data_IF_880801330151
#
_entry.id   IF_880801330151
#
_cell.length_a   1.000
_cell.length_b   1.000
_cell.length_c   1.000
_cell.angle_alpha   90.00
_cell.angle_beta   90.00
_cell.angle_gamma   90.00
#
_symmetry.space_group_name_H-M   'P 1'
#
loop_
_entity.id
_entity.type
_entity.pdbx_description
1 polymer ?
#
# COMPACT_ATOMS: atom_id res chain seq x y z
N UNK A 1 -12.85 29.13 9.46
CA UNK A 1 -11.98 28.74 10.66
C UNK A 1 -12.06 27.62 10.17
N UNK A 2 -11.10 26.68 9.84
CA UNK A 2 -10.86 25.65 9.60
C UNK A 2 -10.52 24.55 11.23
N UNK A 3 -11.89 24.41 11.45
CA UNK A 3 -11.62 23.02 12.66
C UNK A 3 -10.49 22.21 12.18
N UNK A 4 -9.49 22.59 13.17
CA UNK A 4 -8.26 21.16 12.86
C UNK A 4 -8.77 20.11 13.43
N UNK A 5 -9.13 18.67 12.37
CA UNK A 5 -9.53 17.83 13.12
C UNK A 5 -8.95 17.25 14.45
N UNK A 6 -8.86 17.43 15.26
CA UNK A 6 -8.40 16.60 17.12
C UNK A 6 -7.83 15.12 16.32
N UNK A 7 -7.06 14.82 17.03
CA UNK A 7 -6.27 13.38 16.92
C UNK A 7 -6.82 12.78 16.77
N UNK A 8 -6.95 11.74 16.76
CA UNK A 8 -7.75 10.42 17.11
C UNK A 8 -6.94 10.21 18.39
N UNK A 9 -8.23 9.87 19.05
CA UNK A 9 -7.90 9.20 20.80
C UNK A 9 -6.73 8.14 20.64
N UNK A 10 -6.07 8.81 21.81
CA UNK A 10 -4.99 7.45 22.06
C UNK A 10 -5.19 6.38 21.85
N UNK A 11 -4.47 5.09 21.31
CA UNK A 11 -4.60 3.67 21.23
C UNK A 11 -4.98 3.50 22.81
N UNK A 12 -6.04 2.35 22.63
CA UNK A 12 -6.22 1.68 23.98
C UNK A 12 -5.63 0.86 24.49
N UNK A 13 -5.59 0.16 23.47
CA UNK A 13 -4.47 -1.50 23.04
C UNK A 13 -3.59 -1.33 22.32
N UNK A 14 -2.40 -1.55 22.45
CA UNK A 14 -0.68 -1.99 21.16
C UNK A 14 -0.11 -2.75 22.06
N UNK A 15 0.70 -3.53 21.00
CA UNK A 15 1.86 -4.22 21.30
C UNK A 15 2.48 -4.50 20.05
N UNK A 16 3.70 -5.89 20.50
CA UNK A 16 4.51 -6.75 19.45
C UNK A 16 4.14 -7.42 19.26
N UNK A 17 3.55 -8.44 18.14
CA UNK A 17 3.20 -9.43 17.97
C UNK A 17 4.05 -10.28 17.59
N UNK A 18 4.70 -11.57 17.74
CA UNK A 18 5.22 -12.45 17.10
C UNK A 18 4.46 -13.17 15.96
N UNK A 19 5.36 -12.98 14.63
CA UNK A 19 4.40 -13.68 13.30
C UNK A 19 5.36 -14.29 12.94
N UNK A 20 6.18 -14.97 13.81
CA UNK A 20 7.34 -16.29 13.32
C UNK A 20 8.71 -15.41 12.58
N UNK A 21 9.60 -16.42 11.82
CA UNK A 21 10.73 -16.00 11.30
C UNK A 21 11.25 -14.67 11.65
N UNK A 22 11.78 -14.97 13.38
CA UNK A 22 12.58 -13.68 13.75
C UNK A 22 11.65 -12.54 13.35
N UNK A 23 10.46 -12.23 13.33
CA UNK A 23 9.81 -10.90 12.78
C UNK A 23 8.70 -10.64 14.27
N UNK A 24 8.62 -9.73 14.39
CA UNK A 24 7.60 -9.05 15.34
C UNK A 24 7.02 -7.97 14.63
N UNK A 25 5.67 -7.72 14.56
CA UNK A 25 4.41 -6.91 13.85
C UNK A 25 4.01 -5.87 14.84
N UNK A 26 4.13 -4.74 14.80
CA UNK A 26 3.42 -3.49 15.96
C UNK A 26 2.48 -3.66 15.32
N UNK A 27 1.35 -3.53 16.51
CA UNK A 27 -0.18 -3.26 15.84
C UNK A 27 -0.73 -2.36 17.32
N UNK A 28 -1.93 -1.61 17.22
CA UNK A 28 -2.57 -0.92 18.35
C UNK A 28 -4.19 -1.18 17.64
N UNK A 29 -4.84 -0.95 18.88
CA UNK A 29 -6.55 -0.48 18.35
C UNK A 29 -6.85 0.56 19.06
N UNK A 30 -8.03 1.46 18.40
CA UNK A 30 -8.80 2.80 18.15
C UNK A 30 -9.99 2.32 18.26
N UNK A 31 -10.43 3.80 18.72
CA UNK A 31 -11.97 3.83 18.72
C UNK A 31 -12.58 3.14 19.50
N UNK A 32 -14.32 2.78 19.44
CA UNK A 32 -14.43 2.53 20.61
C UNK A 32 -14.57 0.79 20.82
N UNK A 33 -13.92 0.32 21.95
CA UNK A 33 -14.02 -1.48 22.56
C UNK A 33 -14.86 -1.57 22.54
N UNK A 34 -15.25 -2.73 21.46
CA UNK A 34 -16.49 -3.75 21.46
C UNK A 34 -16.75 -3.14 20.18
N UNK A 35 -16.42 -2.03 19.85
CA UNK A 35 -17.13 -1.54 18.17
C UNK A 35 -17.03 -2.56 17.29
N UNK A 36 -17.58 -2.23 16.09
CA UNK A 36 -17.52 -3.24 14.64
C UNK A 36 -15.84 -3.28 14.57
N UNK A 37 -15.43 -4.58 14.42
CA UNK A 37 -14.04 -4.75 14.03
C UNK A 37 -14.01 -4.27 12.73
N UNK A 38 -12.85 -3.19 12.70
CA UNK A 38 -12.13 -3.05 11.03
C UNK A 38 -10.52 -2.97 10.95
N UNK A 39 -10.00 -3.56 9.82
CA UNK A 39 -8.37 -3.06 9.62
C UNK A 39 -7.83 -2.33 8.76
N UNK A 40 -7.29 -1.67 9.18
CA UNK A 40 -6.71 -0.46 8.22
C UNK A 40 -5.17 -1.17 7.71
N UNK A 41 -5.23 -1.38 6.39
CA UNK A 41 -4.20 -1.70 5.36
C UNK A 41 -3.57 -0.80 4.89
N UNK A 42 -2.03 -0.41 5.22
CA UNK A 42 -1.58 0.44 4.84
C UNK A 42 -0.85 0.36 3.64
N UNK A 43 -0.60 1.46 2.44
CA UNK A 43 0.24 1.00 1.01
C UNK A 43 1.68 1.08 1.26
N UNK A 44 2.11 1.28 0.26
CA UNK A 44 3.77 0.81 -0.11
C UNK A 44 4.19 0.19 -0.95
N UNK A 45 4.48 -1.21 -1.11
CA UNK A 45 4.32 -1.57 0.56
C UNK A 45 5.42 -0.87 1.24
N UNK A 46 5.67 -1.36 2.27
CA UNK A 46 6.22 -0.82 3.56
C UNK A 46 6.00 0.77 4.05
N UNK A 47 4.71 1.53 3.77
CA UNK A 47 4.72 2.59 3.75
C UNK A 47 4.31 3.15 5.27
N UNK A 48 4.02 2.26 6.11
CA UNK A 48 3.50 1.76 7.74
C UNK A 48 2.02 2.47 7.92
N UNK A 49 1.59 2.69 8.84
CA UNK A 49 0.21 2.43 8.97
C UNK A 49 0.00 4.82 9.61
N UNK A 50 0.80 5.07 10.00
CA UNK A 50 0.56 6.42 10.73
C UNK A 50 0.64 7.34 9.40
N UNK A 51 0.26 6.85 8.06
CA UNK A 51 0.03 8.35 7.04
C UNK A 51 -1.78 8.88 6.93
N UNK A 52 -2.13 8.48 7.88
CA UNK A 52 -3.42 8.85 8.65
C UNK A 52 -5.04 8.30 7.65
N UNK A 53 -4.37 7.36 7.02
CA UNK A 53 -5.90 6.68 6.53
C UNK A 53 -7.03 6.46 7.49
N UNK A 54 -6.63 5.87 8.52
CA UNK A 54 -7.73 5.84 10.12
C UNK A 54 -8.34 7.08 10.03
N UNK A 55 -8.19 8.25 9.85
CA UNK A 55 -8.78 9.31 10.80
C UNK A 55 -10.21 9.42 9.94
N UNK A 56 -10.67 8.37 8.90
CA UNK A 56 -11.65 8.27 8.31
C UNK A 56 -12.53 7.71 8.91
N UNK A 57 -12.41 7.10 9.87
CA UNK A 57 -13.35 6.47 10.93
C UNK A 57 -13.99 7.16 11.41
N UNK A 58 -15.19 6.75 11.76
CA UNK A 58 -15.67 7.55 13.09
C UNK A 58 -15.49 6.85 14.47
N UNK A 59 -15.16 7.72 15.52
CA UNK A 59 -14.49 7.35 16.83
C UNK A 59 -15.44 6.28 17.32
N UNK A 60 -16.58 6.49 17.03
CA UNK A 60 -17.62 5.83 18.04
C UNK A 60 -18.45 4.47 17.63
N UNK A 61 -17.82 4.00 16.21
CA UNK A 61 -18.82 3.29 15.78
C UNK A 61 -17.69 1.62 15.17
N UNK A 62 -16.44 1.86 15.51
CA UNK A 62 -15.54 0.98 15.33
C UNK A 62 -14.34 0.77 16.63
N UNK A 63 -14.14 -0.26 16.27
CA UNK A 63 -12.91 -0.82 17.48
C UNK A 63 -11.88 -1.07 15.32
N UNK A 64 -11.02 -0.31 15.69
CA UNK A 64 -10.27 -0.03 14.67
C UNK A 64 -8.63 -0.48 15.07
N UNK A 65 -8.28 -1.74 14.59
CA UNK A 65 -6.98 -2.09 14.04
C UNK A 65 -6.08 -1.22 13.27
N UNK A 66 -4.59 -1.13 13.42
CA UNK A 66 -3.92 -0.14 12.88
C UNK A 66 -2.56 -1.54 13.24
N UNK A 67 -1.86 -1.73 12.03
CA UNK A 67 -0.59 -2.63 12.07
C UNK A 67 0.12 -1.70 11.33
N UNK A 68 1.99 -1.88 11.38
CA UNK A 68 2.71 -1.83 10.46
C UNK A 68 3.33 -3.36 10.00
N UNK A 69 3.23 -3.78 8.88
CA UNK A 69 3.52 -4.39 7.83
C UNK A 69 5.15 -4.70 8.35
N UNK A 70 5.42 -6.49 8.14
CA UNK A 70 6.83 -6.57 8.42
C UNK A 70 7.72 -5.60 7.51
N UNK A 71 8.55 -5.06 7.95
CA UNK A 71 10.04 -4.41 7.78
C UNK A 71 9.83 -3.20 7.22
N UNK A 72 8.19 -2.24 8.64
CA UNK A 72 8.07 -0.93 8.13
C UNK A 72 7.72 -0.48 9.56
N UNK A 73 7.64 0.65 9.64
CA UNK A 73 7.59 1.23 10.69
C UNK A 73 7.86 1.05 12.30
N UNK A 74 7.38 0.81 13.25
CA UNK A 74 7.77 0.21 14.77
C UNK A 74 7.66 -1.39 14.27
N UNK A 75 7.48 -2.27 13.35
CA UNK A 75 7.75 -3.34 13.33
C UNK A 75 9.04 -3.88 12.71
N UNK A 76 9.94 -4.85 13.50
CA UNK A 76 10.77 -5.66 13.52
C UNK A 76 11.15 -6.92 12.73
N UNK A 77 12.18 -7.20 11.90
CA UNK A 77 13.68 -6.36 11.70
C UNK A 77 13.11 -5.03 10.96
N UNK A 78 13.57 -4.17 10.49
CA UNK A 78 12.93 -2.76 9.65
C UNK A 78 13.75 -2.80 8.42
N UNK A 79 12.78 -2.83 7.34
CA UNK A 79 13.39 -3.23 6.03
C UNK A 79 14.70 -2.05 5.79
N UNK A 80 14.83 -0.78 6.38
CA UNK A 80 15.53 -0.07 6.06
C UNK A 80 16.88 0.21 6.62
N UNK A 81 16.95 -1.17 7.45
CA UNK A 81 18.33 -1.71 8.23
C UNK A 81 18.87 -2.51 7.09
N UNK A 82 20.66 -2.35 6.72
CA UNK A 82 20.93 -3.72 5.59
C UNK A 82 21.44 -4.59 5.58
N UNK A 83 21.07 -5.49 7.05
CA UNK A 83 21.19 -6.52 8.00
C UNK A 83 19.68 -7.03 7.64
N UNK A 84 18.77 -7.06 7.09
CA UNK A 84 17.72 -7.14 7.58
C UNK A 84 17.20 -7.71 6.01
N UNK A 85 16.95 -9.33 6.66
CA UNK A 85 16.61 -10.25 5.62
C UNK A 85 15.13 -10.58 5.11
N UNK A 86 15.01 -9.91 3.78
CA UNK A 86 13.61 -10.24 2.93
C UNK A 86 13.12 -11.07 2.69
N UNK A 87 13.29 -12.56 2.97
CA UNK A 87 12.82 -13.98 2.32
C UNK A 87 11.78 -13.86 2.94
N UNK A 88 11.25 -13.45 4.10
CA UNK A 88 10.02 -13.70 4.80
C UNK A 88 9.15 -12.95 4.94
N UNK A 89 9.19 -11.65 3.77
CA UNK A 89 8.41 -10.35 3.59
C UNK A 89 7.92 -10.71 2.33
N UNK A 90 6.75 -11.55 2.27
CA UNK A 90 6.03 -11.66 1.17
C UNK A 90 4.57 -11.75 1.06
N UNK A 91 3.73 -11.42 0.28
CA UNK A 91 1.99 -11.46 0.06
C UNK A 91 1.69 -12.63 1.77
N UNK A 92 2.37 -13.92 1.12
CA UNK A 92 1.71 -14.76 1.66
C UNK A 92 2.29 -14.68 3.22
N UNK A 93 3.38 -14.41 3.66
CA UNK A 93 3.75 -13.49 5.12
C UNK A 93 2.93 -12.64 5.92
N UNK A 94 2.15 -11.87 4.68
CA UNK A 94 1.32 -10.42 5.32
C UNK A 94 0.34 -11.10 5.95
N UNK A 95 -0.45 -12.04 4.62
CA UNK A 95 -1.74 -12.49 4.53
C UNK A 95 -1.70 -13.15 6.28
N UNK A 96 -0.73 -14.33 6.61
CA UNK A 96 -0.53 -15.00 7.97
C UNK A 96 -0.59 -14.04 8.66
N UNK A 97 0.19 -12.94 9.23
CA UNK A 97 0.28 -12.20 10.01
C UNK A 97 -0.98 -11.66 9.99
N UNK A 98 -1.91 -10.98 9.21
CA UNK A 98 -3.59 -10.36 9.27
C UNK A 98 -3.83 -11.62 10.35
N UNK A 99 -4.03 -12.60 9.70
CA UNK A 99 -4.96 -13.84 10.41
C UNK A 99 -4.31 -14.12 12.03
N UNK A 100 -3.15 -13.96 12.12
CA UNK A 100 -2.63 -14.42 13.91
C UNK A 100 -2.90 -12.54 14.00
N UNK A 101 -3.10 -12.15 13.75
CA UNK A 101 -3.13 -10.53 14.22
C UNK A 101 -4.80 -10.52 14.73
N UNK A 102 -5.84 -10.86 13.87
CA UNK A 102 -6.70 -11.32 13.74
C UNK A 102 -7.39 -12.06 15.07
N UNK A 103 -6.56 -13.20 15.09
CA UNK A 103 -6.52 -14.56 16.23
C UNK A 103 -6.30 -13.87 18.03
N UNK A 104 -4.98 -13.41 17.82
CA UNK A 104 -4.57 -12.35 18.77
C UNK A 104 -5.61 -11.77 19.54
N UNK A 105 -6.26 -10.87 18.57
CA UNK A 105 -7.50 -9.62 19.15
C UNK A 105 -8.76 -10.37 19.49
N UNK A 106 -9.01 -11.75 19.54
CA UNK A 106 -10.28 -12.58 19.54
C UNK A 106 -11.27 -11.88 18.16
N UNK A 107 -10.80 -11.28 17.26
CA UNK A 107 -11.76 -10.96 16.10
C UNK A 107 -12.17 -12.23 15.57
N UNK A 108 -13.88 -12.34 15.28
CA UNK A 108 -13.87 -13.10 14.09
C UNK A 108 -14.08 -12.65 12.80
N UNK A 109 -14.43 -11.78 12.13
CA UNK A 109 -14.11 -11.20 11.39
C UNK A 109 -14.12 -9.46 11.56
N UNK A 110 -14.04 -8.93 10.26
CA UNK A 110 -13.31 -7.53 10.35
C UNK A 110 -13.90 -6.75 8.95
N UNK A 111 -13.90 -5.78 8.59
CA UNK A 111 -14.05 -4.72 8.06
C UNK A 111 -12.55 -4.15 7.35
N UNK A 112 -12.18 -4.91 6.09
CA UNK A 112 -11.00 -4.66 5.56
C UNK A 112 -11.05 -2.97 4.72
N UNK A 113 -9.83 -1.95 5.21
CA UNK A 113 -9.83 -0.86 4.66
C UNK A 113 -8.18 -0.51 3.93
N UNK A 114 -8.58 -0.67 3.11
CA UNK A 114 -6.95 -1.08 2.14
C UNK A 114 -6.85 0.05 0.87
N UNK A 115 -5.24 0.86 1.10
CA UNK A 115 -5.28 1.83 0.09
C UNK A 115 -3.84 1.47 -0.84
N UNK A 116 -4.00 1.48 -1.74
CA UNK A 116 -2.89 1.54 -2.73
C UNK A 116 -2.56 0.34 -2.58
N UNK A 117 -1.32 -0.14 -2.78
CA UNK A 117 -0.76 -1.61 -2.21
C UNK A 117 -1.73 -2.81 -1.00
N UNK A 118 -1.81 -1.87 -0.32
CA UNK A 118 -2.63 -1.88 1.17
C UNK A 118 -4.38 -2.66 0.34
N UNK A 119 -4.41 -2.22 -0.86
CA UNK A 119 -5.66 -2.34 -1.26
C UNK A 119 -5.47 -3.70 -2.07
N UNK A 120 -4.39 -4.26 -2.94
CA UNK A 120 -4.33 -5.58 -3.35
C UNK A 120 -4.22 -6.21 -2.23
N UNK A 121 -3.33 -6.00 -0.98
CA UNK A 121 -2.89 -7.12 -0.21
C UNK A 121 -4.89 -7.42 0.54
N UNK A 122 -5.24 -6.46 0.74
CA UNK A 122 -7.04 -6.76 1.53
C UNK A 122 -7.28 -7.47 0.45
N UNK A 123 -7.14 -7.38 -1.08
CA UNK A 123 -7.95 -8.35 -1.63
C UNK A 123 -7.29 -9.80 -1.91
N UNK A 124 -6.15 -9.70 -1.52
CA UNK A 124 -5.58 -10.98 -1.41
C UNK A 124 -6.21 -11.39 -0.27
N UNK A 125 -6.09 -10.74 0.83
CA UNK A 125 -6.35 -11.60 2.17
C UNK A 125 -7.89 -11.89 2.05
N UNK A 126 -8.86 -11.26 0.99
CA UNK A 126 -9.98 -11.45 1.45
C UNK A 126 -10.15 -12.92 0.33
N UNK A 127 -9.55 -13.07 -0.17
CA UNK A 127 -10.35 -14.26 -1.28
C UNK A 127 -9.28 -15.58 -1.23
N UNK A 128 -8.74 -15.14 0.22
CA UNK A 128 -7.90 -16.73 0.97
C UNK A 128 -8.73 -16.94 2.32
N UNK A 129 -9.16 -15.49 2.66
CA UNK A 129 -10.26 -15.56 4.08
C UNK A 129 -11.46 -15.10 3.58
N UNK A 130 -12.31 -15.20 2.92
CA UNK A 130 -13.54 -15.01 2.45
C UNK A 130 -14.39 -14.76 3.83
N UNK A 131 -14.31 -15.75 4.53
CA UNK A 131 -15.01 -15.78 6.01
C UNK A 131 -14.84 -14.87 7.30
N UNK A 132 -13.64 -14.02 7.02
CA UNK A 132 -13.19 -13.59 7.75
C UNK A 132 -13.57 -12.41 7.61
N UNK A 133 -13.91 -11.71 6.37
CA UNK A 133 -14.28 -10.27 6.32
C UNK A 133 -15.84 -10.06 5.86
N UNK A 134 -16.40 -9.06 6.51
CA UNK A 134 -17.28 -8.34 6.81
C UNK A 134 -18.09 -7.89 5.52
N UNK A 135 -16.96 -6.36 5.23
CA UNK A 135 -17.11 -5.48 4.06
C UNK A 135 -15.46 -5.49 3.86
N UNK A 136 -15.50 -4.69 2.48
CA UNK A 136 -14.07 -4.24 1.79
C UNK A 136 -14.23 -2.59 1.49
N UNK A 137 -13.57 -2.04 2.13
CA UNK A 137 -13.42 -0.70 1.39
C UNK A 137 -12.23 -0.34 0.86
N UNK A 138 -11.79 -0.13 -0.20
CA UNK A 138 -10.69 -0.01 -0.89
C UNK A 138 -10.37 1.65 -1.75
N UNK A 139 -9.51 2.19 -1.33
CA UNK A 139 -9.24 3.49 -2.59
C UNK A 139 -7.58 3.47 -2.65
N UNK A 140 -7.35 4.14 -3.94
CA UNK A 140 -6.50 4.35 -4.97
C UNK A 140 -6.03 2.95 -5.39
N UNK A 141 -6.91 1.97 -5.42
CA UNK A 141 -7.18 0.65 -5.63
C UNK A 141 -5.40 0.36 -6.59
N UNK A 142 -5.06 -0.50 -6.67
CA UNK A 142 -4.01 -1.29 -7.30
C UNK A 142 -4.33 -2.38 -7.33
N UNK A 143 -4.54 -2.92 -8.79
CA UNK A 143 -4.64 -4.71 -9.37
C UNK A 143 -3.58 -5.01 -9.30
N UNK A 144 -2.60 -5.26 -8.85
CA UNK A 144 -1.13 -5.93 -8.86
C UNK A 144 -0.90 -6.95 -9.80
N UNK A 145 -1.32 -6.66 -11.47
CA UNK A 145 -1.05 -7.57 -12.47
C UNK A 145 0.41 -6.93 -12.89
N UNK A 146 1.00 -7.97 -13.84
CA UNK A 146 2.45 -7.20 -14.33
C UNK A 146 2.14 -6.26 -15.18
N UNK A 147 0.78 -5.92 -15.72
CA UNK A 147 0.46 -4.61 -16.49
C UNK A 147 0.75 -3.40 -15.75
N UNK A 148 -0.34 -3.63 -14.62
CA UNK A 148 -0.51 -2.55 -13.45
C UNK A 148 1.37 -1.97 -13.09
N UNK A 149 2.24 -2.77 -13.08
CA UNK A 149 3.25 -2.82 -12.34
C UNK A 149 3.99 -2.33 -13.64
N UNK A 150 4.17 -2.74 -14.66
CA UNK A 150 4.34 -2.00 -16.21
C UNK A 150 4.21 -0.66 -16.38
N UNK A 151 2.90 -0.48 -16.04
CA UNK A 151 2.27 0.71 -16.07
C UNK A 151 3.34 1.77 -14.99
N UNK A 152 3.58 1.44 -13.97
CA UNK A 152 3.43 2.19 -12.81
C UNK A 152 5.52 2.49 -13.85
N UNK A 153 6.04 1.26 -13.17
CA UNK A 153 7.54 1.49 -13.88
C UNK A 153 7.93 1.57 -14.99
N UNK A 154 7.27 1.68 -16.24
CA UNK A 154 7.72 2.09 -18.17
C UNK A 154 6.59 2.79 -18.34
N UNK A 155 5.10 2.75 -18.32
CA UNK A 155 4.30 3.66 -19.22
C UNK A 155 3.87 4.61 -18.92
N UNK A 156 3.99 5.33 -17.51
CA UNK A 156 3.99 6.32 -17.53
C UNK A 156 5.16 7.38 -17.88
N UNK A 157 6.21 6.63 -17.86
CA UNK A 157 7.70 7.57 -18.73
C UNK A 157 6.84 8.46 -19.71
N UNK A 158 5.91 8.39 -20.29
CA UNK A 158 5.39 9.08 -21.45
C UNK A 158 4.93 10.18 -20.65
N UNK A 159 4.52 10.27 -19.86
CA UNK A 159 3.85 11.78 -19.17
C UNK A 159 5.05 12.52 -18.34
N UNK A 160 5.86 12.36 -18.06
CA UNK A 160 7.23 12.41 -17.11
C UNK A 160 8.50 12.12 -17.75
N UNK A 161 9.08 12.39 -19.35
CA UNK A 161 9.95 11.55 -19.76
C UNK A 161 11.43 11.91 -19.09
N UNK A 162 11.44 13.22 -19.13
CA UNK A 162 12.96 14.13 -18.07
C UNK A 162 12.85 12.72 -16.30
N UNK A 163 11.76 12.76 -15.70
CA UNK A 163 11.82 12.08 -14.51
C UNK A 163 12.15 10.72 -14.61
N UNK A 164 11.96 10.02 -16.06
CA UNK A 164 12.00 8.45 -16.36
C UNK A 164 13.40 8.42 -16.58
N UNK A 165 13.91 9.59 -17.41
CA UNK A 165 15.31 9.54 -17.94
C UNK A 165 16.19 9.33 -16.54
N UNK A 166 15.84 10.22 -15.89
CA UNK A 166 16.82 10.37 -14.43
C UNK A 166 16.75 8.82 -14.18
N UNK A 167 15.77 8.20 -13.85
CA UNK A 167 15.27 6.85 -13.16
C UNK A 167 15.97 5.89 -13.97
N UNK A 168 16.01 6.04 -15.13
CA UNK A 168 16.72 5.28 -15.72
C UNK A 168 18.37 5.29 -15.99
N UNK A 169 18.90 6.35 -15.65
CA UNK A 169 20.38 6.85 -15.64
C UNK A 169 20.37 5.66 -13.97
N UNK A 170 19.93 6.45 -13.07
CA UNK A 170 19.85 5.72 -11.36
C UNK A 170 19.81 4.44 -11.88
N UNK A 171 19.56 3.39 -12.90
CA UNK A 171 19.45 1.84 -12.51
C UNK A 171 20.54 1.27 -13.32
N UNK A 172 20.83 2.09 -14.68
CA UNK A 172 22.16 2.16 -15.35
C UNK A 172 23.80 1.73 -14.09
N UNK A 173 23.76 2.69 -13.41
CA UNK A 173 24.92 3.04 -12.28
C UNK A 173 25.21 1.08 -11.91
N UNK A 174 24.28 0.42 -11.88
CA UNK A 174 24.26 -0.59 -11.38
C UNK A 174 25.09 -1.82 -11.99
N UNK A 175 25.26 -1.63 -13.16
CA UNK A 175 25.54 -2.31 -14.26
C UNK A 175 26.84 -2.46 -14.81
N UNK A 176 27.72 -1.84 -14.41
CA UNK A 176 29.35 -2.07 -14.09
C UNK A 176 28.88 -2.20 -16.07
N UNK A 177 28.07 -2.18 -16.97
CA UNK A 177 28.07 -2.24 -18.05
C UNK A 177 27.19 -1.41 -18.87
N UNK A 178 28.41 -0.67 -20.07
CA UNK A 178 28.06 0.14 -20.92
C UNK A 178 26.88 -0.24 -22.05
N UNK A 179 25.32 -0.61 -21.27
CA UNK A 179 23.86 -0.68 -21.97
C UNK A 179 23.32 0.13 -21.77
N UNK A 180 22.42 1.31 -22.38
CA UNK A 180 21.08 1.73 -21.72
C UNK A 180 20.28 0.35 -21.32
N UNK A 181 19.38 0.58 -20.28
CA UNK A 181 18.26 -0.15 -20.18
C UNK A 181 16.95 0.22 -20.67
N UNK A 182 17.40 -0.09 -22.31
CA UNK A 182 16.01 0.18 -23.26
C UNK A 182 15.03 -1.30 -22.73
N UNK A 183 15.92 -1.73 -22.71
CA UNK A 183 14.81 -3.49 -22.35
C UNK A 183 15.49 -4.22 -21.02
N UNK A 184 15.69 -3.39 -20.62
CA UNK A 184 17.01 -3.88 -19.19
C UNK A 184 15.39 -4.31 -17.96
N UNK A 185 15.75 -4.90 -17.33
CA UNK A 185 14.90 -5.45 -15.80
C UNK A 185 15.03 -4.11 -14.79
N UNK A 186 14.99 -2.73 -15.23
CA UNK A 186 14.78 -1.49 -13.90
C UNK A 186 14.80 -1.94 -12.45
N UNK A 187 13.56 -2.86 -12.43
CA UNK A 187 13.59 -3.12 -10.87
C UNK A 187 14.12 -4.25 -10.46
N UNK A 188 14.85 -4.67 -11.17
CA UNK A 188 15.65 -5.90 -10.56
C UNK A 188 17.41 -5.01 -10.58
N UNK A 189 17.28 -3.89 -11.60
CA UNK A 189 18.30 -3.21 -11.29
C UNK A 189 18.12 -2.09 -9.97
N UNK A 190 17.10 -1.69 -9.48
CA UNK A 190 17.46 -0.62 -7.92
C UNK A 190 17.44 -1.60 -6.81
N UNK A 191 16.67 -3.40 -7.26
CA UNK A 191 16.91 -4.22 -6.39
C UNK A 191 18.10 -4.97 -5.65
N UNK A 192 19.22 -4.83 -7.00
CA UNK A 192 20.35 -4.62 -6.22
C UNK A 192 21.35 -3.87 -5.99
N UNK A 193 20.37 -2.88 -6.51
CA UNK A 193 21.58 -1.22 -6.05
C UNK A 193 21.06 -0.87 -4.29
N UNK A 194 20.05 -1.50 -4.01
CA UNK A 194 19.25 -1.29 -2.33
C UNK A 194 19.89 -2.00 -1.13
N UNK A 195 20.77 -3.08 -2.07
CA UNK A 195 21.81 -4.29 -1.43
C UNK A 195 22.92 -3.90 -1.69
N UNK A 196 23.47 -3.02 -2.09
CA UNK A 196 25.00 -2.59 -2.28
C UNK A 196 25.54 -2.71 -1.06
N UNK A 197 27.20 -3.04 -0.44
CA UNK A 197 27.65 -3.09 0.45
C UNK A 197 27.89 -1.13 0.60
N UNK A 198 28.10 -0.83 -0.10
CA UNK A 198 28.68 0.75 -0.33
C UNK A 198 27.08 2.00 0.00
N UNK A 199 26.55 2.43 0.98
CA UNK A 199 25.89 2.85 1.58
C UNK A 199 25.35 3.65 0.75
N UNK A 200 26.74 5.13 -0.06
CA UNK A 200 26.07 5.92 -1.00
C UNK A 200 25.40 5.37 -2.08
N UNK A 201 25.67 4.22 -2.49
CA UNK A 201 25.17 3.81 -3.71
C UNK A 201 23.43 3.39 -3.05
N UNK A 202 23.50 2.85 -2.71
CA UNK A 202 21.99 2.54 -1.79
C UNK A 202 20.95 3.78 -1.52
N UNK A 203 21.60 5.13 -1.03
CA UNK A 203 21.35 6.12 -0.77
C UNK A 203 21.28 6.85 -1.76
N UNK A 204 21.57 6.81 -2.79
CA UNK A 204 21.68 7.43 -4.46
C UNK A 204 20.05 6.06 -5.15
N UNK A 205 20.48 5.27 -4.38
CA UNK A 205 19.22 4.22 -5.19
C UNK A 205 17.54 4.66 -4.92
N UNK A 206 17.73 4.95 -3.44
CA UNK A 206 16.74 5.35 -2.87
C UNK A 206 16.21 7.20 -3.18
N UNK A 207 16.90 7.92 -3.43
CA UNK A 207 16.89 9.30 -3.94
C UNK A 207 15.86 9.15 -5.42
N UNK A 208 16.57 7.80 -6.29
CA UNK A 208 16.01 7.92 -7.61
C UNK A 208 14.73 7.64 -8.10
N UNK A 209 14.46 6.85 -6.80
CA UNK A 209 13.45 5.98 -6.68
C UNK A 209 12.40 6.67 -6.61
N UNK A 210 12.87 7.83 -5.24
CA UNK A 210 11.55 8.29 -4.94
C UNK A 210 11.46 9.50 -5.31
N UNK A 211 12.42 10.23 -5.95
CA UNK A 211 12.34 11.37 -7.41
C UNK A 211 11.42 10.87 -8.07
N UNK A 212 11.24 9.64 -8.78
CA UNK A 212 10.25 8.91 -9.94
C UNK A 212 9.12 8.87 -9.26
N UNK A 213 8.70 8.15 -7.91
CA UNK A 213 7.23 7.86 -7.51
C UNK A 213 6.65 9.98 -7.03
N UNK A 214 7.90 10.43 -6.74
CA UNK A 214 7.51 12.07 -6.84
C UNK A 214 6.78 12.85 -7.96
N UNK A 215 7.33 12.06 -8.58
CA UNK A 215 6.78 12.97 -10.40
C UNK A 215 5.72 12.31 -10.38
N UNK A 216 5.28 10.97 -10.24
CA UNK A 216 4.30 10.44 -10.44
C UNK A 216 2.60 11.31 -9.86
N UNK A 217 3.54 12.25 -8.81
CA UNK A 217 2.32 12.64 -7.70
C UNK A 217 2.47 13.71 -8.11
N UNK A 218 3.40 14.80 -8.62
CA UNK A 218 3.58 16.12 -9.07
C UNK A 218 2.37 16.73 -9.46
N UNK A 219 1.39 16.35 -10.24
CA UNK A 219 0.10 17.14 -10.72
C UNK A 219 -0.96 17.90 -9.36
N UNK A 220 -0.89 16.45 -8.34
CA UNK A 220 -1.59 16.71 -7.12
C UNK A 220 -1.11 17.25 -6.01
N UNK A 221 0.17 17.28 -6.09
CA UNK A 221 1.55 18.21 -5.19
C UNK A 221 1.16 19.30 -5.21
N UNK A 222 0.55 19.75 -6.54
CA UNK A 222 0.63 21.84 -6.59
C UNK A 222 1.93 22.71 -6.07
N UNK A 223 3.12 21.99 -6.60
CA UNK A 223 4.33 22.36 -5.99
C UNK A 223 4.77 22.26 -4.56
N UNK A 224 4.24 21.89 -3.45
CA UNK A 224 4.73 21.15 -2.76
C UNK A 224 5.59 19.91 -2.72
N UNK A 225 6.69 20.10 -1.68
CA UNK A 225 7.84 19.15 -1.80
C UNK A 225 7.20 17.29 -2.45
N UNK A 226 8.11 16.76 -2.71
CA UNK A 226 7.64 15.00 -2.76
C UNK A 226 6.87 14.37 -1.34
N UNK A 227 6.73 13.59 -1.67
CA UNK A 227 5.85 12.73 -0.55
C UNK A 227 7.10 12.01 -0.19
N UNK A 228 7.41 11.64 -0.23
CA UNK A 228 8.37 10.63 -0.51
C UNK A 228 9.90 11.33 0.42
N UNK A 229 10.79 12.37 -0.29
CA UNK A 229 11.62 12.96 -0.02
C UNK A 229 11.66 13.73 1.13
N UNK A 230 10.08 13.52 1.77
CA UNK A 230 10.39 14.36 3.35
C UNK A 230 10.58 13.38 4.72
N UNK A 231 10.80 11.96 4.06
CA UNK A 231 10.82 10.84 5.22
C UNK A 231 12.38 10.83 5.56
N UNK A 232 12.63 10.46 6.81
CA UNK A 232 13.78 9.85 7.41
C UNK A 232 15.08 9.19 6.19
N UNK A 233 15.82 8.97 6.15
CA UNK A 233 16.46 8.15 5.54
C UNK A 233 16.01 7.23 5.62
N UNK A 234 16.28 6.16 6.98
CA UNK A 234 16.06 4.82 7.50
C UNK A 234 14.38 4.19 6.86
N UNK A 235 13.39 5.41 6.90
CA UNK A 235 12.03 4.73 6.45
C UNK A 235 11.99 5.10 4.91
N UNK A 236 12.76 5.92 4.09
CA UNK A 236 13.07 6.07 2.72
C UNK A 236 13.25 4.69 2.69
N UNK A 237 14.20 4.22 2.56
CA UNK A 237 14.79 2.91 2.71
C UNK A 237 13.96 1.90 2.72
N UNK A 238 13.89 1.48 4.16
CA UNK A 238 12.58 0.48 4.19
C UNK A 238 11.85 0.42 2.82
N UNK A 239 10.96 1.87 2.96
CA UNK A 239 9.61 1.66 1.31
C UNK A 239 10.01 1.46 0.31
N UNK A 240 11.49 2.19 0.12
CA UNK A 240 11.77 1.89 -1.40
C UNK A 240 12.34 0.06 -1.46
N UNK A 241 12.72 -0.06 -0.66
CA UNK A 241 13.78 -1.67 -0.84
C UNK A 241 12.42 -2.68 -0.58
N UNK A 242 11.04 -2.26 0.15
CA UNK A 242 9.97 -2.92 0.21
C UNK A 242 9.64 -3.07 -1.12
N UNK A 243 9.52 -1.42 -1.83
CA UNK A 243 8.39 -1.55 -3.49
C UNK A 243 9.67 -2.44 -4.21
N UNK A 244 11.31 -2.70 -4.08
CA UNK A 244 11.69 -3.09 -5.00
C UNK A 244 11.40 -4.76 -4.86
N UNK A 245 11.84 -5.00 -3.78
CA UNK A 245 11.65 -6.57 -3.25
C UNK A 245 9.99 -6.95 -3.97
N UNK A 246 8.83 -6.12 -3.70
CA UNK A 246 7.64 -6.63 -3.80
C UNK A 246 7.35 -6.42 -5.72
N UNK A 247 8.01 -5.39 -6.03
CA UNK A 247 7.45 -5.10 -7.42
C UNK A 247 8.21 -6.16 -8.47
N UNK A 248 9.77 -6.57 -8.03
CA UNK A 248 10.42 -7.27 -9.13
C UNK A 248 9.96 -8.43 -8.67
N UNK A 249 9.59 -9.29 -7.92
CA UNK A 249 8.92 -10.21 -7.52
C UNK A 249 7.15 -10.55 -7.97
N UNK A 250 7.06 -9.96 -9.12
CA UNK A 250 5.22 -9.99 -9.10
C UNK A 250 4.63 -9.59 -7.96
N UNK A 251 4.52 -9.11 -6.98
CA UNK A 251 4.16 -8.79 -5.36
C UNK A 251 3.59 -10.35 -4.50
N UNK A 252 4.88 -11.53 -5.12
CA UNK A 252 4.43 -13.20 -4.79
C UNK A 252 2.97 -13.48 -5.03
N UNK A 253 2.43 -12.80 -6.56
CA UNK A 253 1.23 -13.23 -6.83
C UNK A 253 1.36 -14.07 -8.30
N UNK A 254 0.07 -14.61 -8.60
CA UNK A 254 0.17 -15.01 -9.53
C UNK A 254 -0.46 -13.90 -10.86
N UNK A 255 0.21 -13.93 -11.93
CA UNK A 255 -0.36 -12.48 -12.51
C UNK A 255 -1.92 -12.88 -13.45
N UNK A 256 -2.32 -11.64 -12.49
CA UNK A 256 -4.13 -11.74 -12.89
C UNK A 256 -4.70 -11.98 -11.43
N UNK A 257 -4.08 -12.77 -10.41
CA UNK A 257 -4.54 -13.60 -9.63
C UNK A 257 -5.89 -12.61 -8.79
N UNK A 258 -5.36 -11.53 -8.46
CA UNK A 258 -6.45 -10.66 -8.16
C UNK A 258 -7.78 -10.14 -8.39
N UNK A 259 -7.44 -10.57 -10.15
CA UNK A 259 -9.19 -9.97 -10.73
C UNK A 259 -9.63 -12.02 -11.07
N UNK A 260 -8.52 -12.69 -11.30
CA UNK A 260 -9.01 -13.99 -12.10
C UNK A 260 -10.26 -14.74 -10.64
N UNK A 261 -9.68 -14.47 -9.45
CA UNK A 261 -10.24 -14.52 -8.08
C UNK A 261 -10.86 -14.04 -7.11
N UNK A 262 -11.73 -12.68 -8.34
CA UNK A 262 -12.59 -11.94 -7.46
C UNK A 262 -13.48 -12.48 -7.80
N UNK A 263 -14.43 -13.47 -8.11
CA UNK A 263 -15.28 -14.27 -7.74
C UNK A 263 -15.91 -15.15 -6.11
N UNK A 264 -14.33 -15.08 -5.50
CA UNK A 264 -14.48 -15.48 -4.46
C UNK A 264 -15.36 -14.65 -3.60
N UNK A 265 -14.98 -13.46 -3.66
CA UNK A 265 -15.62 -12.45 -2.92
C UNK A 265 -17.07 -11.73 -3.00
N UNK A 266 -17.87 -12.65 -3.45
CA UNK A 266 -19.31 -12.75 -3.79
C UNK A 266 -19.83 -12.85 -2.27
N UNK A 267 -20.96 -11.98 -1.92
CA UNK A 267 -21.67 -11.86 -0.89
C UNK A 267 -20.76 -10.91 -0.03
N UNK A 268 -19.60 -10.22 -0.15
CA UNK A 268 -19.03 -9.62 0.92
C UNK A 268 -19.22 -7.97 0.17
N UNK A 269 -19.87 -6.96 0.79
CA UNK A 269 -20.13 -5.83 -0.18
C UNK A 269 -18.50 -5.20 -0.03
N UNK A 270 -18.64 -4.75 -1.31
CA UNK A 270 -17.13 -3.52 -1.54
C UNK A 270 -17.94 -2.15 -2.06
N UNK A 271 -16.85 -1.20 -1.64
CA UNK A 271 -16.79 0.09 -1.97
C UNK A 271 -15.38 -0.12 -2.97
N UNK A 272 -14.97 0.34 -4.14
CA UNK A 272 -13.64 0.91 -4.35
C UNK A 272 -13.77 1.84 -5.00
N UNK A 273 -13.06 3.34 -4.01
CA UNK A 273 -12.80 4.27 -4.35
C UNK A 273 -11.09 4.76 -4.99
N UNK A 274 -11.53 5.88 -6.17
CA UNK A 274 -10.67 5.78 -7.29
C UNK A 274 -10.45 7.44 -7.99
N UNK A 275 -9.36 7.74 -7.73
CA UNK A 275 -9.25 8.85 -8.73
C UNK A 275 -9.17 8.88 -9.82
N UNK A 276 -9.88 9.60 -10.88
CA UNK A 276 -9.41 9.89 -12.23
C UNK A 276 -8.22 9.31 -12.97
N UNK A 277 -7.09 10.64 -12.59
CA UNK A 277 -6.03 10.22 -12.98
C UNK A 277 -5.22 9.99 -12.01
N UNK A 278 -5.66 8.80 -11.44
CA UNK A 278 -4.40 8.07 -10.68
C UNK A 278 -3.49 7.32 -11.87
N UNK A 279 -2.25 8.11 -11.62
CA UNK A 279 -0.56 7.90 -12.02
C UNK A 279 -0.20 6.52 -11.76
N UNK A 280 -0.59 6.29 -10.63
CA UNK A 280 0.07 5.07 -10.26
C UNK A 280 -0.71 3.65 -10.05
N UNK A 281 -1.75 3.84 -10.64
CA UNK A 281 -2.83 2.67 -10.75
C UNK A 281 -3.90 3.38 -11.83
N UNK A 282 -3.83 2.85 -13.16
CA UNK A 282 -4.95 2.86 -14.29
C UNK A 282 -6.27 2.48 -13.73
N UNK A 283 -7.33 3.75 -13.66
CA UNK A 283 -8.97 3.04 -13.62
C UNK A 283 -9.40 1.82 -14.21
N UNK A 284 -9.13 1.68 -14.84
CA UNK A 284 -9.43 0.52 -16.04
C UNK A 284 -9.05 -0.75 -15.00
N UNK A 285 -7.86 -0.99 -14.23
CA UNK A 285 -8.04 -2.30 -13.24
C UNK A 285 -9.04 -2.26 -12.39
N UNK A 286 -9.31 -1.42 -12.14
CA UNK A 286 -10.74 -1.07 -11.04
C UNK A 286 -12.03 -1.44 -11.42
N UNK A 287 -12.07 -0.98 -12.62
CA UNK A 287 -13.46 -1.24 -13.70
C UNK A 287 -13.55 -2.61 -13.40
N UNK A 288 -12.15 -3.02 -14.20
CA UNK A 288 -12.52 -4.75 -14.26
C UNK A 288 -12.26 -6.08 -13.09
N UNK A 289 -11.91 -4.94 -12.03
CA UNK A 289 -12.36 -5.95 -10.82
C UNK A 289 -13.92 -5.59 -10.33
N UNK A 290 -14.27 -4.34 -10.74
CA UNK A 290 -15.79 -4.23 -10.19
C UNK A 290 -16.57 -5.19 -11.23
N UNK A 291 -16.64 -5.09 -12.21
CA UNK A 291 -17.13 -6.68 -13.27
C UNK A 291 -16.95 -8.04 -12.73
N UNK A 292 -15.78 -8.08 -12.32
CA UNK A 292 -16.11 -9.75 -11.54
C UNK A 292 -16.09 -9.53 -10.02
N UNK A 293 -16.79 -8.88 -9.56
CA UNK A 293 -17.14 -8.49 -8.08
C UNK A 293 -18.19 -7.78 -7.76
N UNK A 294 -19.35 -8.99 -8.41
CA UNK A 294 -21.03 -8.19 -7.87
C UNK A 294 -21.43 -7.59 -6.95
N UNK A 295 -20.47 -7.61 -6.29
CA UNK A 295 -21.01 -7.16 -4.82
C UNK A 295 -20.17 -5.79 -4.65
N UNK A 296 -19.79 -4.93 -5.44
CA UNK A 296 -18.61 -4.44 -5.15
C UNK A 296 -19.37 -2.53 -6.13
N UNK A 297 -19.10 -1.70 -5.44
CA UNK A 297 -19.26 -0.18 -5.71
C UNK A 297 -18.05 0.21 -6.23
N UNK A 298 -18.14 0.84 -7.44
CA UNK A 298 -17.01 1.81 -7.90
C UNK A 298 -17.66 3.44 -7.50
N UNK A 299 -16.57 4.05 -6.81
CA UNK A 299 -16.64 5.73 -6.89
C UNK A 299 -15.44 6.31 -7.04
N UNK A 300 -15.60 7.07 -8.47
CA UNK A 300 -14.65 7.47 -9.17
C UNK A 300 -14.84 8.66 -8.77
N UNK A 301 -13.60 9.92 -8.64
CA UNK A 301 -13.14 10.84 -7.96
C UNK A 301 -12.79 11.35 -9.19
N UNK A 302 -13.34 12.52 -9.98
CA UNK A 302 -13.05 13.06 -11.19
C UNK A 302 -12.40 14.31 -10.85
N UNK A 303 -11.59 14.82 -9.31
CA UNK A 303 -11.22 15.75 -8.92
C UNK A 303 -9.87 15.18 -8.28
N UNK A 304 -9.36 13.93 -8.48
CA UNK A 304 -8.57 13.55 -7.92
C UNK A 304 -7.33 12.03 -8.69
N UNK A 305 -6.03 12.35 -8.48
CA UNK A 305 -5.44 11.37 -8.14
C UNK A 305 -5.19 10.15 -7.71
N UNK A 306 -3.95 9.65 -7.13
CA UNK A 306 -3.52 9.34 -6.17
C UNK A 306 -3.59 9.22 -4.82
N UNK A 307 -3.67 10.48 -4.76
CA UNK A 307 -3.51 11.06 -3.47
C UNK A 307 -4.81 11.62 -2.91
N UNK A 308 -4.99 11.43 -1.51
CA UNK A 308 -6.82 12.23 -1.29
C UNK A 308 -7.27 13.15 -1.54
N UNK A 309 -8.19 13.45 -2.18
CA UNK A 309 -8.89 14.60 -2.30
C UNK A 309 -10.22 14.98 -1.48
N UNK A 310 -10.97 16.25 -1.47
CA UNK A 310 -11.75 16.00 -0.94
C UNK A 310 -13.26 14.71 -0.85
N UNK A 311 -13.30 14.93 -2.22
CA UNK A 311 -14.43 13.77 -2.96
C UNK A 311 -13.97 12.49 -2.65
N UNK A 312 -12.25 11.71 -2.88
CA UNK A 312 -12.05 10.36 -2.39
C UNK A 312 -12.43 10.84 -0.64
N UNK A 313 -11.98 11.61 0.20
CA UNK A 313 -12.06 11.42 1.47
C UNK A 313 -13.62 11.17 2.34
N UNK A 314 -14.37 11.85 1.15
CA UNK A 314 -16.08 11.95 1.37
C UNK A 314 -16.80 10.38 1.31
N UNK A 315 -16.49 10.17 -0.34
CA UNK A 315 -16.78 8.86 -0.57
C UNK A 315 -16.41 7.63 0.61
N UNK A 316 -14.82 7.91 0.64
CA UNK A 316 -14.57 7.02 1.82
C UNK A 316 -15.68 6.95 3.15
N UNK A 317 -15.72 8.07 3.88
CA UNK A 317 -16.44 8.47 4.85
C UNK A 317 -18.04 7.89 4.49
N UNK A 318 -18.72 8.17 3.52
CA UNK A 318 -19.99 7.47 3.10
C UNK A 318 -20.14 6.11 3.58
N UNK A 319 -19.09 5.28 2.63
CA UNK A 319 -18.89 4.10 3.13
C UNK A 319 -18.47 3.13 4.71
N UNK A 320 -17.63 4.08 5.22
CA UNK A 320 -17.22 3.89 6.36
C UNK A 320 -19.07 4.11 7.26
N UNK A 321 -19.57 5.14 6.83
CA UNK A 321 -20.61 5.37 8.08
C UNK A 321 -21.83 4.37 7.22
N UNK A 322 -21.93 3.92 6.30
CA UNK A 322 -22.80 3.07 5.62
C UNK A 322 -22.65 1.63 6.00
N UNK A 323 -21.14 1.09 6.78
CA UNK A 323 -21.37 -0.18 7.18
C UNK A 323 -21.00 -0.17 8.17
N UNK A 324 -20.81 0.99 9.44
CA UNK A 324 -21.00 1.07 11.19
C UNK A 324 -22.68 0.91 11.29
N UNK A 325 -23.40 0.57 10.12
CA UNK A 325 -24.72 0.73 10.48
C UNK A 325 -25.25 -1.23 10.27
N UNK A 326 -24.25 -1.87 9.38
CA UNK A 326 -24.82 -3.12 9.35
C UNK A 326 -24.15 -4.00 10.66
#
# INVERSE_FOLDING_TARGET
>A
MTTNPELPPQPYDEGMLDVGDGNQVYWQVRGTPGGKPAVVVHGGPGGGFHRGGFRRFDKNGYQLVLFDQRGCGRSTPHAGDPDTDMKHNTTWHLIADMERLREHLGIERWLLYGYSWGSALSLAYAQQHPERVSEIILAAVFGGRREDIDWLYRGAGRFYPEAWDRFLAGAAGAAGTAGTPHDGDVLGAYARLLEDPDQAVREKAVHDWSAWEDALLSNEMQGKDGVFATYPMREQMGLVRSCAHYFSNGLFLEDGQLLRDAGRLAGIPGVLVHGRMDMNGPLQAVWELAKAWPDAEVKVAEDAGHLDSETKIRYVREAVERFARR
#
